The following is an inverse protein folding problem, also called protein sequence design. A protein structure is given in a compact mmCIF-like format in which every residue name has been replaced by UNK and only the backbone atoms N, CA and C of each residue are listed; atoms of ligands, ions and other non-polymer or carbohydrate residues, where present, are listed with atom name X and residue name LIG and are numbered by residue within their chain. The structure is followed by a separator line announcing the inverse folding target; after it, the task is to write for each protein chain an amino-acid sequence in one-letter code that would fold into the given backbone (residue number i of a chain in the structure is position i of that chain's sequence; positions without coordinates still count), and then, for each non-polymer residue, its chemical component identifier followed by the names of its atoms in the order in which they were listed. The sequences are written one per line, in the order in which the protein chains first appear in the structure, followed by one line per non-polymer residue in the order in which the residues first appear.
data_IF_437899502498
#
_entry.id   IF_437899502498
#
_cell.length_a   1.000
_cell.length_b   1.000
_cell.length_c   1.000
_cell.angle_alpha   90.00
_cell.angle_beta   90.00
_cell.angle_gamma   90.00
#
_symmetry.space_group_name_H-M   'P 1'
#
loop_
_entity.id
_entity.type
_entity.pdbx_description
1 polymer ?
#
# COMPACT_ATOMS: atom_id res chain seq x y z
N UNK A 1 57.53 26.99 8.91
CA UNK A 1 56.66 25.77 9.33
C UNK A 1 56.11 25.68 10.97
N UNK A 2 54.23 26.24 11.30
CA UNK A 2 54.79 26.31 12.42
C UNK A 2 53.41 25.56 12.30
N UNK A 3 54.10 24.05 13.23
CA UNK A 3 53.04 22.82 13.90
C UNK A 3 52.33 23.32 14.66
N UNK A 4 50.80 23.04 13.48
CA UNK A 4 49.86 22.80 15.01
C UNK A 4 49.45 21.86 15.58
N UNK A 5 49.23 22.63 16.60
CA UNK A 5 49.25 21.25 18.32
C UNK A 5 47.88 20.26 18.10
N UNK A 6 47.85 19.19 18.08
CA UNK A 6 47.06 18.73 17.83
C UNK A 6 46.85 18.52 19.41
N UNK A 7 45.37 19.10 19.62
CA UNK A 7 45.05 18.54 20.71
C UNK A 7 44.05 17.38 21.07
N UNK A 8 44.24 16.48 21.37
CA UNK A 8 43.59 15.28 21.63
C UNK A 8 42.32 14.86 22.78
N UNK A 9 41.72 14.26 22.43
CA UNK A 9 40.09 14.16 23.20
C UNK A 9 40.65 13.85 24.37
N UNK A 10 40.05 14.02 25.80
CA UNK A 10 40.25 13.68 26.60
C UNK A 10 39.35 12.76 26.87
N UNK A 11 39.89 11.23 28.18
CA UNK A 11 39.18 10.50 28.52
C UNK A 11 37.46 10.37 28.90
N UNK A 12 37.47 11.72 29.87
CA UNK A 12 36.59 11.61 30.65
C UNK A 12 35.05 12.77 29.31
N UNK A 13 35.39 12.98 28.74
CA UNK A 13 35.30 13.73 27.35
C UNK A 13 34.55 12.44 26.41
N UNK A 14 35.25 11.64 26.14
CA UNK A 14 35.18 9.99 25.34
C UNK A 14 33.65 9.62 26.02
N UNK A 15 34.14 9.69 27.45
CA UNK A 15 32.81 9.37 28.13
C UNK A 15 31.54 10.22 28.11
N UNK A 16 31.49 10.79 28.22
CA UNK A 16 30.31 12.17 27.95
C UNK A 16 29.86 12.34 26.54
N UNK A 17 30.22 11.91 25.67
CA UNK A 17 29.98 11.66 23.84
C UNK A 17 29.26 10.06 23.75
N UNK A 18 29.88 9.68 24.40
CA UNK A 18 29.55 8.19 24.26
C UNK A 18 27.88 8.34 25.36
N UNK A 19 28.22 8.88 26.07
CA UNK A 19 26.57 8.60 26.75
C UNK A 19 25.54 9.63 26.01
N UNK A 20 25.90 10.75 25.68
CA UNK A 20 25.31 11.56 24.90
C UNK A 20 24.65 10.67 23.49
N UNK A 21 25.77 9.96 22.97
CA UNK A 21 25.36 9.28 22.23
C UNK A 21 24.58 7.79 22.14
N UNK A 22 24.55 7.28 23.04
CA UNK A 22 23.58 6.15 23.68
C UNK A 22 22.47 6.42 23.87
N UNK A 23 22.15 7.78 24.71
CA UNK A 23 20.52 8.57 24.59
C UNK A 23 20.24 9.33 23.16
N UNK A 24 20.86 9.56 22.34
CA UNK A 24 20.55 9.80 21.13
C UNK A 24 20.13 8.93 20.44
N UNK A 25 20.15 7.30 20.49
CA UNK A 25 20.21 5.95 19.77
C UNK A 25 18.75 5.66 20.46
N UNK A 26 18.66 5.82 21.92
CA UNK A 26 17.19 5.06 22.61
C UNK A 26 15.96 5.84 22.09
N UNK A 27 16.17 7.51 21.58
CA UNK A 27 15.51 8.23 21.12
C UNK A 27 14.73 7.91 19.73
N UNK A 28 16.11 7.78 18.99
CA UNK A 28 16.25 7.74 17.53
C UNK A 28 15.29 6.45 16.99
N UNK A 29 15.38 5.65 17.53
CA UNK A 29 15.23 4.26 17.15
C UNK A 29 13.78 3.90 17.08
N UNK A 30 12.47 4.51 17.78
CA UNK A 30 10.89 4.00 17.59
C UNK A 30 11.32 4.90 16.81
N UNK A 31 11.62 5.88 16.53
CA UNK A 31 10.97 7.29 15.64
C UNK A 31 11.34 6.52 14.07
N UNK A 32 12.63 5.71 13.60
CA UNK A 32 13.03 5.71 12.35
C UNK A 32 12.05 4.52 12.25
N UNK A 33 11.66 3.68 13.65
CA UNK A 33 10.82 2.21 13.00
C UNK A 33 9.17 2.71 12.46
N UNK A 34 8.94 3.82 13.03
CA UNK A 34 7.54 4.08 12.85
C UNK A 34 7.29 4.90 11.43
N UNK A 35 8.41 5.72 11.37
CA UNK A 35 8.63 6.30 10.34
C UNK A 35 8.89 5.40 8.76
N UNK A 36 9.79 3.99 9.24
CA UNK A 36 9.55 2.47 7.96
C UNK A 36 8.14 2.24 7.54
N UNK A 37 7.42 1.90 8.85
CA UNK A 37 6.37 1.42 8.80
C UNK A 37 5.04 1.98 7.89
N UNK A 38 4.91 3.25 8.37
CA UNK A 38 4.38 4.13 7.91
C UNK A 38 4.77 4.33 6.32
N UNK A 39 5.94 4.38 5.56
CA UNK A 39 6.70 4.34 4.75
C UNK A 39 5.88 2.80 3.68
N UNK A 40 6.43 2.19 4.57
CA UNK A 40 5.81 0.31 3.85
C UNK A 40 4.13 0.36 3.69
N UNK A 41 3.41 0.81 4.27
CA UNK A 41 1.85 1.29 4.50
C UNK A 41 1.76 2.15 3.31
N UNK A 42 2.21 3.35 2.77
CA UNK A 42 2.48 3.92 1.60
C UNK A 42 2.48 3.23 0.65
N UNK A 43 3.82 2.51 0.45
CA UNK A 43 4.21 1.83 -0.87
C UNK A 43 3.12 1.15 -0.95
N UNK A 44 2.73 -0.05 -0.19
CA UNK A 44 1.75 -1.14 -0.23
C UNK A 44 0.69 -0.34 -0.62
N UNK A 45 0.13 0.14 -0.11
CA UNK A 45 -1.26 1.41 -0.64
C UNK A 45 -1.30 2.31 -2.07
N UNK A 46 -0.14 2.85 -2.74
CA UNK A 46 0.23 3.46 -4.12
C UNK A 46 0.64 2.66 -4.65
N UNK A 47 0.86 1.33 -4.35
CA UNK A 47 0.99 -0.36 -5.64
C UNK A 47 0.03 -0.71 -5.40
N UNK A 48 -1.05 -0.53 -4.67
CA UNK A 48 -2.36 -1.35 -4.85
C UNK A 48 -3.30 -0.61 -5.55
N UNK A 49 -3.10 0.77 -5.39
CA UNK A 49 -4.02 1.87 -6.00
C UNK A 49 -3.96 1.88 -7.86
N UNK A 50 -2.07 1.86 -7.66
CA UNK A 50 -2.05 1.46 -9.31
C UNK A 50 -1.81 0.42 -9.54
N UNK A 51 -2.61 -1.04 -9.29
CA UNK A 51 -2.56 -2.16 -9.61
C UNK A 51 -4.29 -2.19 -10.19
N UNK A 52 -4.62 -1.78 -9.62
CA UNK A 52 -6.63 -1.80 -9.77
C UNK A 52 -6.84 -0.54 -10.58
N UNK A 53 -6.13 0.30 -11.04
CA UNK A 53 -5.88 1.57 -12.55
C UNK A 53 -5.23 0.49 -13.45
N UNK A 54 -4.40 -0.43 -13.32
CA UNK A 54 -3.98 -0.66 -14.38
C UNK A 54 -4.57 -1.98 -14.84
N UNK A 55 -5.68 -2.25 -13.73
CA UNK A 55 -6.59 -3.48 -14.29
C UNK A 55 -7.79 -2.74 -15.46
N UNK A 56 -8.32 -1.79 -14.79
CA UNK A 56 -9.08 -0.59 -15.15
C UNK A 56 -8.84 -0.14 -16.88
N UNK A 57 -7.29 0.00 -16.85
CA UNK A 57 -6.53 1.04 -18.19
C UNK A 57 -6.84 0.00 -19.39
N UNK A 58 -6.36 -1.80 -18.39
CA UNK A 58 -5.88 -2.86 -19.74
C UNK A 58 -7.17 -3.67 -19.97
N UNK A 59 -8.30 -3.40 -19.39
CA UNK A 59 -10.16 -4.01 -19.70
C UNK A 59 -10.04 -2.24 -20.92
N UNK A 60 -10.09 -1.22 -20.52
CA UNK A 60 -10.32 0.07 -21.20
C UNK A 60 -9.54 -0.21 -22.88
N UNK A 61 -8.26 -0.57 -22.62
CA UNK A 61 -7.08 -0.85 -23.65
C UNK A 61 -7.48 -1.55 -24.91
N UNK A 62 -8.25 -2.87 -24.15
CA UNK A 62 -7.96 -4.63 -24.94
C UNK A 62 -9.80 -4.34 -25.35
N UNK A 63 -10.37 -3.21 -24.82
CA UNK A 63 -11.93 -3.46 -24.89
C UNK A 63 -12.48 -4.72 -24.44
N UNK A 64 -12.01 -5.33 -23.49
CA UNK A 64 -12.35 -6.80 -23.00
C UNK A 64 -12.11 -6.84 -21.61
N UNK A 65 -12.65 -7.87 -20.49
CA UNK A 65 -12.56 -7.91 -19.20
C UNK A 65 -11.02 -8.13 -18.43
N UNK A 66 -11.06 -7.14 -17.65
CA UNK A 66 -9.56 -7.63 -17.17
C UNK A 66 -9.78 -7.39 -15.03
N UNK A 67 -9.38 -8.01 -14.77
CA UNK A 67 -9.40 -8.64 -13.42
C UNK A 67 -8.32 -8.14 -12.50
N UNK A 68 -8.55 -7.18 -11.22
CA UNK A 68 -7.41 -7.15 -10.26
C UNK A 68 -8.02 -8.49 -9.06
N UNK A 69 -6.37 -9.24 -9.07
CA UNK A 69 -6.56 -10.43 -7.73
C UNK A 69 -5.84 -9.97 -6.81
N UNK A 70 -6.25 -10.40 -5.82
CA UNK A 70 -5.85 -9.89 -4.08
C UNK A 70 -5.29 -11.06 -4.05
N UNK A 71 -4.01 -11.05 -3.35
CA UNK A 71 -3.85 -12.13 -1.69
C UNK A 71 -3.00 -11.45 -0.61
N UNK A 72 -4.05 -11.28 0.40
CA UNK A 72 -3.65 -10.74 1.43
C UNK A 72 -2.86 -11.08 2.57
N UNK A 73 -2.44 -12.31 2.25
CA UNK A 73 -1.07 -13.29 3.05
C UNK A 73 0.41 -12.06 2.72
N UNK A 74 0.97 -12.56 3.76
CA UNK A 74 2.04 -11.86 4.15
C UNK A 74 3.44 -12.13 3.08
N UNK A 75 3.27 -13.27 2.46
CA UNK A 75 3.88 -13.92 1.40
C UNK A 75 3.45 -13.01 -0.53
N UNK A 76 1.55 -13.14 -0.52
CA UNK A 76 1.19 -12.60 -1.49
C UNK A 76 1.13 -11.11 -2.14
N UNK A 77 0.59 -10.71 -2.63
CA UNK A 77 0.74 -9.11 -3.13
C UNK A 77 -1.01 -9.36 -4.10
N UNK A 78 -0.73 -8.57 -5.56
CA UNK A 78 -1.51 -8.48 -6.12
C UNK A 78 -1.06 -8.82 -7.40
N UNK A 79 -2.22 -9.61 -8.37
CA UNK A 79 -1.82 -9.20 -9.67
C UNK A 79 -3.18 -9.30 -10.82
N UNK A 80 -2.66 -8.30 -12.04
CA UNK A 80 -3.65 -8.14 -13.36
C UNK A 80 -3.49 -8.80 -13.99
N UNK A 81 -4.94 -9.38 -14.54
CA UNK A 81 -5.38 -10.36 -15.51
C UNK A 81 -6.13 -9.73 -16.48
N UNK A 82 -6.06 -10.35 -17.99
CA UNK A 82 -6.34 -9.53 -18.76
C UNK A 82 -7.34 -10.90 -19.46
N UNK A 83 -8.49 -10.79 -20.02
CA UNK A 83 -9.28 -12.09 -20.84
C UNK A 83 -8.62 -11.75 -22.23
N UNK A 84 -8.20 -13.02 -23.00
CA UNK A 84 -8.02 -13.04 -24.08
C UNK A 84 -9.01 -13.79 -24.77
N UNK A 85 -9.25 -12.80 -25.56
CA UNK A 85 -10.45 -13.25 -26.33
C UNK A 85 -10.64 -14.20 -27.29
N UNK A 86 -9.33 -14.90 -27.41
CA UNK A 86 -9.00 -15.88 -28.86
C UNK A 86 -8.80 -17.02 -27.92
N UNK A 87 -8.28 -17.10 -26.17
CA UNK A 87 -8.28 -18.43 -25.76
C UNK A 87 -9.33 -18.50 -24.80
N UNK A 88 -10.00 -17.20 -24.38
CA UNK A 88 -11.30 -17.55 -23.60
C UNK A 88 -10.84 -17.73 -22.18
N UNK A 89 -9.53 -17.32 -21.78
CA UNK A 89 -8.43 -17.44 -20.26
C UNK A 89 -8.59 -16.04 -20.43
N UNK A 90 -8.00 -15.81 -18.71
CA UNK A 90 -7.39 -14.57 -18.28
C UNK A 90 -5.89 -14.93 -17.99
N UNK A 91 -5.00 -13.92 -18.90
CA UNK A 91 -3.28 -14.24 -19.21
C UNK A 91 -2.73 -12.98 -18.31
N UNK A 92 -1.48 -13.42 -17.11
CA UNK A 92 -1.42 -12.65 -16.30
C UNK A 92 -0.46 -11.15 -17.13
N UNK A 93 -0.85 -9.70 -16.51
CA UNK A 93 -0.46 -8.74 -17.42
C UNK A 93 1.05 -8.15 -16.36
N UNK A 94 0.63 -8.19 -15.55
CA UNK A 94 1.71 -7.31 -13.88
C UNK A 94 1.22 -8.28 -12.77
N UNK A 95 2.36 -8.37 -12.07
CA UNK A 95 2.12 -8.47 -10.65
C UNK A 95 3.35 -7.84 -9.84
N UNK A 96 2.64 -7.88 -8.41
CA UNK A 96 3.34 -7.15 -7.02
C UNK A 96 3.69 -8.19 -5.90
N UNK A 97 4.82 -7.73 -5.58
CA UNK A 97 4.49 -9.03 -3.67
C UNK A 97 4.90 -7.50 -2.93
N UNK A 98 4.21 -8.27 -1.80
CA UNK A 98 4.28 -7.55 -0.37
C UNK A 98 6.08 -7.12 -0.34
N UNK A 99 6.45 -8.40 -0.51
CA UNK A 99 7.86 -8.16 -0.34
C UNK A 99 8.75 -6.84 -1.04
N UNK A 100 8.31 -6.67 -2.38
CA UNK A 100 9.12 -5.56 -2.65
C UNK A 100 9.04 -4.19 -2.13
N UNK A 101 8.39 -4.10 -0.93
CA UNK A 101 8.22 -2.31 -0.63
C UNK A 101 7.31 -2.45 0.18
N UNK A 102 6.35 -3.33 1.16
CA UNK A 102 5.64 -3.63 1.83
C UNK A 102 5.45 -4.29 3.08
N UNK A 103 6.81 -5.12 3.17
CA UNK A 103 6.55 -6.77 3.96
C UNK A 103 6.00 -6.82 4.91
N UNK A 104 6.47 -5.69 5.81
CA UNK A 104 5.63 -5.40 6.92
C UNK A 104 3.78 -5.44 7.43
N UNK A 105 3.22 -4.86 6.06
CA UNK A 105 2.09 -4.39 5.93
C UNK A 105 1.17 -5.44 6.75
N UNK A 106 -0.25 -5.52 6.88
CA UNK A 106 -1.03 -6.31 7.09
C UNK A 106 -2.04 -5.93 6.15
N UNK A 107 -2.89 -6.11 5.00
CA UNK A 107 -3.92 -6.06 3.88
C UNK A 107 -4.88 -6.36 4.18
N UNK A 108 -5.98 -6.30 4.24
CA UNK A 108 -7.42 -6.54 4.29
C UNK A 108 -7.79 -5.97 3.38
N UNK A 109 -9.64 -6.83 3.23
CA UNK A 109 -10.22 -6.65 1.73
C UNK A 109 -11.73 -6.38 2.56
N UNK A 110 -12.58 -5.53 1.78
CA UNK A 110 -14.32 -5.66 1.81
C UNK A 110 -14.68 -6.49 0.34
N UNK A 111 -15.93 -6.76 0.86
CA UNK A 111 -16.25 -7.68 1.88
C UNK A 111 -15.45 -8.59 2.10
N UNK A 112 -15.61 -8.98 3.59
CA UNK A 112 -14.31 -9.78 3.83
C UNK A 112 -13.85 -11.29 3.24
N UNK A 113 -12.48 -11.63 2.82
CA UNK A 113 -12.70 -12.40 2.04
C UNK A 113 -12.99 -12.45 0.70
N UNK A 114 -13.57 -11.11 -0.26
CA UNK A 114 -13.12 -10.75 -1.49
C UNK A 114 -11.59 -10.65 -2.08
N UNK A 115 -11.82 -11.44 -3.44
CA UNK A 115 -9.85 -11.38 -3.30
C UNK A 115 -10.18 -10.71 -4.49
N UNK A 116 -11.04 -10.07 -5.45
CA UNK A 116 -10.88 -9.91 -6.93
C UNK A 116 -12.37 -8.90 -7.43
N UNK A 117 -11.57 -8.25 -8.06
CA UNK A 117 -12.44 -7.01 -9.22
C UNK A 117 -12.49 -7.22 -10.29
N UNK A 118 -13.20 -7.31 -11.27
CA UNK A 118 -13.75 -7.40 -12.52
C UNK A 118 -13.92 -6.25 -13.29
N UNK A 119 -13.20 -5.52 -14.68
CA UNK A 119 -13.30 -4.32 -14.80
C UNK A 119 -13.90 -5.07 -16.34
N UNK A 120 -14.99 -4.62 -16.90
CA UNK A 120 -14.97 -4.43 -18.69
C UNK A 120 -14.30 -3.72 -19.61
N UNK A 121 -14.93 -3.71 -20.58
CA UNK A 121 -14.15 -2.99 -21.80
C UNK A 121 -14.69 -1.64 -21.73
N UNK A 122 -15.49 -0.95 -20.95
CA UNK A 122 -15.52 0.44 -20.85
C UNK A 122 -15.06 0.59 -19.01
N UNK A 123 -14.08 0.27 -18.82
CA UNK A 123 -13.61 0.30 -17.40
C UNK A 123 -14.21 0.36 -16.16
N UNK A 124 -15.43 -0.16 -16.54
CA UNK A 124 -17.26 -0.20 -15.35
C UNK A 124 -16.38 -1.53 -14.72
N UNK A 125 -16.30 -1.59 -13.14
CA UNK A 125 -17.00 -2.48 -12.12
C UNK A 125 -17.88 -3.66 -12.86
N UNK A 126 -18.09 -4.81 -13.01
CA UNK A 126 -19.16 -5.85 -13.26
C UNK A 126 -18.76 -6.91 -12.20
N UNK A 127 -19.98 -8.05 -11.92
CA UNK A 127 -19.85 -8.94 -10.99
C UNK A 127 -18.83 -10.33 -11.75
N UNK A 128 -18.11 -10.65 -10.68
CA UNK A 128 -16.67 -11.48 -11.03
C UNK A 128 -17.38 -12.58 -11.84
N UNK A 129 -16.71 -13.16 -12.78
CA UNK A 129 -16.54 -14.37 -13.92
C UNK A 129 -16.95 -15.65 -13.20
N UNK A 130 -16.40 -15.73 -11.76
CA UNK A 130 -16.46 -16.78 -10.96
C UNK A 130 -17.51 -16.71 -9.76
N UNK A 131 -18.18 -15.88 -9.81
CA UNK A 131 -19.49 -14.91 -8.98
C UNK A 131 -18.92 -14.62 -7.04
N UNK A 132 -17.70 -14.66 -7.68
CA UNK A 132 -17.56 -14.48 -6.22
C UNK A 132 -17.36 -12.48 -5.68
N UNK A 133 -17.19 -12.64 -4.70
CA UNK A 133 -17.55 -11.22 -4.32
C UNK A 133 -16.59 -10.27 -4.81
N UNK A 134 -16.56 -9.13 -5.15
CA UNK A 134 -16.27 -8.01 -5.53
C UNK A 134 -15.53 -7.42 -4.81
N UNK A 135 -14.08 -7.02 -5.13
CA UNK A 135 -13.41 -6.45 -4.07
C UNK A 135 -14.17 -4.39 -3.92
N UNK A 136 -14.83 -4.01 -2.96
CA UNK A 136 -15.13 -3.01 -3.13
C UNK A 136 -13.83 -2.42 -2.14
N UNK A 137 -12.36 -2.36 -1.30
CA UNK A 137 -12.33 -1.67 -0.78
C UNK A 137 -11.23 -2.57 -0.65
N UNK A 138 -9.85 -1.80 -0.29
CA UNK A 138 -9.05 -2.89 0.13
C UNK A 138 -7.95 -1.67 1.39
N UNK A 139 -7.75 -2.26 2.50
CA UNK A 139 -6.95 -1.53 3.11
C UNK A 139 -5.89 -1.81 3.26
N UNK A 140 -4.54 -0.95 3.78
CA UNK A 140 -2.96 -1.64 4.27
C UNK A 140 -3.13 -0.64 5.47
N UNK A 141 -1.99 -1.37 6.65
CA UNK A 141 -1.85 -0.89 7.60
C UNK A 141 -0.90 -1.99 8.11
N UNK A 142 -0.18 -1.80 9.65
CA UNK A 142 1.07 -2.45 9.79
C UNK A 142 0.91 -2.46 11.32
N UNK A 143 0.75 -3.68 12.08
CA UNK A 143 0.70 -4.03 13.27
C UNK A 143 1.33 -3.86 13.95
N UNK A 144 2.80 -3.67 13.80
CA UNK A 144 4.15 -3.70 14.35
C UNK A 144 4.22 -2.37 14.51
N UNK A 145 3.77 -1.24 14.36
CA UNK A 145 3.68 0.22 15.09
C UNK A 145 2.61 0.67 15.87
N UNK A 146 3.06 1.64 16.36
CA UNK A 146 2.05 1.36 17.71
C UNK A 146 1.40 2.94 17.18
N UNK A 147 1.24 3.38 16.54
CA UNK A 147 0.20 4.46 15.66
C UNK A 147 0.28 4.23 13.95
N UNK A 148 -0.17 3.15 14.08
CA UNK A 148 -0.13 3.23 12.05
C UNK A 148 -1.30 4.10 10.93
N UNK A 149 -0.29 4.85 10.76
CA UNK A 149 -1.25 5.46 9.70
C UNK A 149 -1.90 4.33 8.57
N UNK A 150 -3.04 3.89 8.79
CA UNK A 150 -3.93 3.28 7.80
C UNK A 150 -4.46 3.72 6.42
N UNK A 151 -4.20 3.06 5.25
CA UNK A 151 -4.75 3.89 3.95
C UNK A 151 -5.50 2.76 3.87
N UNK A 152 -6.53 3.05 2.57
CA UNK A 152 -7.74 2.39 2.32
C UNK A 152 -7.91 3.04 0.25
N UNK A 153 -7.56 1.79 -0.39
CA UNK A 153 -7.54 1.62 -1.72
C UNK A 153 -9.72 0.96 -1.80
N UNK A 154 -10.16 2.20 -2.57
CA UNK A 154 -11.53 2.75 -2.56
C UNK A 154 -11.89 1.74 -4.00
N UNK A 155 -12.44 1.10 -4.33
CA UNK A 155 -12.78 0.30 -5.76
C UNK A 155 -14.01 0.43 -5.62
N UNK A 156 -15.15 1.68 -6.06
CA UNK A 156 -16.26 1.75 -6.18
C UNK A 156 -17.05 1.57 -7.46
N UNK A 157 -18.14 1.42 -7.60
CA UNK A 157 -18.96 0.98 -9.27
C UNK A 157 -20.31 2.64 -8.87
N UNK A 158 -20.30 3.20 -7.64
CA UNK A 158 -21.26 3.96 -7.72
C UNK A 158 -21.47 5.30 -7.91
N UNK A 159 -19.79 5.40 -7.22
CA UNK A 159 -19.53 7.11 -7.42
C UNK A 159 -18.52 7.54 -8.95
N UNK A 160 -18.69 8.59 -9.39
CA UNK A 160 -17.99 8.77 -10.91
C UNK A 160 -16.49 9.08 -10.67
N UNK A 161 -15.74 8.65 -9.27
CA UNK A 161 -14.62 8.52 -8.98
C UNK A 161 -13.77 7.16 -9.69
N UNK A 162 -14.64 6.14 -8.82
CA UNK A 162 -14.59 5.00 -9.34
C UNK A 162 -13.35 4.20 -8.34
N UNK A 163 -12.37 4.76 -8.16
CA UNK A 163 -11.06 4.02 -7.62
C UNK A 163 -10.61 5.32 -6.71
N UNK A 164 -10.05 5.71 -6.13
CA UNK A 164 -9.71 6.57 -4.84
C UNK A 164 -8.91 5.96 -3.43
N UNK A 165 -7.49 6.26 -3.19
CA UNK A 165 -6.54 6.11 -2.06
C UNK A 165 -7.34 7.32 -0.68
N UNK A 166 -7.65 6.54 -0.26
CA UNK A 166 -8.03 7.48 1.10
C UNK A 166 -7.55 7.21 2.32
N UNK A 167 -8.10 7.92 3.49
CA UNK A 167 -7.75 7.49 4.89
C UNK A 167 -8.68 7.18 5.46
N UNK A 168 -8.89 6.10 6.09
CA UNK A 168 -10.16 5.68 6.58
C UNK A 168 -10.31 6.11 8.58
N UNK A 169 -9.45 6.66 9.14
CA UNK A 169 -9.50 7.23 10.28
C UNK A 169 -10.37 8.33 10.61
N UNK A 170 -11.37 7.95 11.64
CA UNK A 170 -12.71 8.63 11.89
C UNK A 170 -12.59 9.89 12.41
N UNK A 171 -11.71 10.79 12.22
CA UNK A 171 -11.40 11.91 12.76
C UNK A 171 -11.05 12.89 11.21
N UNK A 172 -10.68 11.82 10.03
CA UNK A 172 -10.85 12.61 9.01
C UNK A 172 -12.25 13.10 8.68
N UNK A 173 -12.34 14.50 8.44
CA UNK A 173 -13.89 15.59 7.83
C UNK A 173 -13.69 14.74 6.73
N UNK A 174 -15.30 14.75 6.27
CA UNK A 174 -16.01 14.23 5.25
C UNK A 174 -15.66 15.32 3.59
N UNK A 175 -15.24 16.98 4.54
CA UNK A 175 -14.79 17.78 3.48
C UNK A 175 -13.36 18.02 3.44
N UNK A 176 -12.34 16.88 3.59
CA UNK A 176 -10.97 16.74 3.45
C UNK A 176 -11.17 16.05 2.17
N UNK A 177 -9.86 16.25 1.56
CA UNK A 177 -9.74 15.82 0.46
C UNK A 177 -9.30 13.97 0.67
N UNK A 178 -8.71 13.75 2.12
CA UNK A 178 -8.31 12.17 2.57
C UNK A 178 -9.51 11.40 3.10
N UNK A 179 -10.76 11.92 3.07
CA UNK A 179 -11.84 11.43 3.23
C UNK A 179 -12.06 10.30 2.52
N UNK A 180 -12.57 9.31 2.97
CA UNK A 180 -13.17 7.67 3.05
C UNK A 180 -14.47 7.66 2.12
N UNK A 181 -14.76 7.86 0.92
CA UNK A 181 -16.28 7.86 0.86
C UNK A 181 -17.12 6.51 1.28
N UNK A 182 -18.14 6.03 1.61
CA UNK A 182 -19.34 5.21 1.52
C UNK A 182 -18.78 4.01 0.45
N UNK A 183 -18.75 2.53 0.56
CA UNK A 183 -18.39 2.09 -0.85
C UNK A 183 -19.74 1.34 -1.12
#
# INVERSE_FOLDING_TARGET
MTMLREHGFTLIELMIALSIFAFLILIAGPMYADFMGNTQIRNGAENTLMGVRLAQTEALRGNTQAQFILDTSAAGGWQVMRLNDETGNFEAVQSYKWTDGASKTTVSAQPANATETTFNGLGRVIDNPDASARLQWIEVTNGNIATPRKLRVVIDSVTPTGIKLCDPDSGVASSDARFCPAS
#
